data_IF_665617222393
#
_entry.id   IF_665617222393
#
_cell.length_a   1.000
_cell.length_b   1.000
_cell.length_c   1.000
_cell.angle_alpha   90.00
_cell.angle_beta   90.00
_cell.angle_gamma   90.00
#
_symmetry.space_group_name_H-M   'P 1'
#
loop_
_entity.id
_entity.type
_entity.pdbx_description
1 polymer ?
#
# COMPACT_ATOMS: atom_id res chain seq x y z
N UNK A 1 -13.12 -23.22 15.52
CA UNK A 1 -13.05 -22.04 14.48
C UNK A 1 -13.11 -22.47 12.83
N UNK A 2 -14.11 -22.81 12.32
CA UNK A 2 -13.54 -23.16 10.95
C UNK A 2 -14.00 -21.73 10.00
N UNK A 3 -12.19 -22.66 9.17
CA UNK A 3 -11.55 -21.78 8.47
C UNK A 3 -11.96 -21.06 7.08
N UNK A 4 -12.90 -20.10 7.36
CA UNK A 4 -13.52 -19.56 6.05
C UNK A 4 -12.80 -18.86 4.76
N UNK A 5 -12.80 -20.61 3.95
CA UNK A 5 -12.15 -20.52 2.69
C UNK A 5 -13.05 -19.47 2.17
N UNK A 6 -12.76 -18.74 1.65
CA UNK A 6 -13.72 -17.80 0.49
C UNK A 6 -12.48 -17.85 -0.43
N UNK A 7 -13.54 -18.52 -1.78
CA UNK A 7 -12.63 -18.21 -3.07
C UNK A 7 -12.73 -16.71 -4.03
N UNK A 8 -11.94 -16.33 -3.56
CA UNK A 8 -11.60 -14.88 -4.43
C UNK A 8 -12.15 -15.10 -5.96
N UNK A 9 -13.17 -14.43 -6.20
CA UNK A 9 -13.70 -14.25 -7.74
C UNK A 9 -13.17 -13.63 -8.44
N UNK A 10 -12.99 -13.31 -9.51
CA UNK A 10 -11.87 -12.36 -10.19
C UNK A 10 -13.23 -11.05 -10.52
N UNK A 11 -13.54 -9.67 -10.49
CA UNK A 11 -14.34 -8.62 -10.43
C UNK A 11 -15.02 -8.57 -9.56
N UNK A 12 -15.21 -9.58 -8.34
CA UNK A 12 -16.04 -9.62 -7.27
C UNK A 12 -15.64 -8.39 -6.47
N UNK A 13 -16.19 -7.38 -6.36
CA UNK A 13 -15.60 -6.26 -5.53
C UNK A 13 -17.43 -6.04 -4.84
N UNK A 14 -17.49 -6.43 -3.44
CA UNK A 14 -18.45 -6.14 -2.49
C UNK A 14 -18.61 -4.97 -2.27
N UNK A 15 -19.39 -3.83 -2.74
CA UNK A 15 -19.92 -2.83 -2.36
C UNK A 15 -20.79 -2.17 -1.03
N UNK A 16 -21.76 -3.14 -1.04
CA UNK A 16 -22.54 -3.53 -0.05
C UNK A 16 -22.62 -3.96 1.29
N UNK A 17 -21.23 -4.97 1.87
CA UNK A 17 -21.49 -4.98 3.24
C UNK A 17 -19.89 -4.57 3.57
N UNK A 18 -19.80 -4.34 4.50
CA UNK A 18 -18.54 -3.96 5.42
C UNK A 18 -18.04 -5.16 6.07
N UNK A 19 -17.11 -5.65 5.17
CA UNK A 19 -16.14 -6.63 5.27
C UNK A 19 -14.90 -6.04 6.61
N UNK A 20 -14.86 -6.96 7.65
CA UNK A 20 -13.63 -7.28 8.57
C UNK A 20 -13.12 -8.12 7.70
N UNK A 21 -12.23 -8.23 7.16
CA UNK A 21 -10.94 -8.73 6.64
C UNK A 21 -9.95 -8.86 7.82
N UNK A 22 -9.58 -10.09 8.27
CA UNK A 22 -8.40 -10.68 9.14
C UNK A 22 -7.80 -11.30 9.07
N UNK A 23 -6.24 -10.70 9.45
CA UNK A 23 -5.09 -12.02 9.08
C UNK A 23 -3.76 -10.84 8.48
N UNK A 24 -2.65 -11.72 8.62
CA UNK A 24 -1.50 -10.82 8.64
C UNK A 24 -0.92 -11.57 6.94
N UNK A 25 -0.86 -10.92 5.72
CA UNK A 25 -0.26 -11.39 4.62
C UNK A 25 1.59 -10.50 4.89
N UNK A 26 2.06 -11.25 4.82
CA UNK A 26 3.80 -10.98 4.93
C UNK A 26 4.43 -11.05 3.27
N UNK A 27 5.31 -10.02 2.96
CA UNK A 27 5.66 -10.21 1.55
C UNK A 27 7.20 -10.25 1.54
N UNK A 28 8.04 -11.23 1.08
CA UNK A 28 9.16 -11.54 1.00
C UNK A 28 9.85 -10.27 0.05
N UNK A 29 9.03 -9.60 -1.18
CA UNK A 29 9.48 -8.72 -1.93
C UNK A 29 8.50 -7.54 -2.07
N UNK A 30 8.92 -6.52 -2.65
CA UNK A 30 7.90 -5.03 -2.62
C UNK A 30 6.61 -5.84 -3.54
N UNK A 31 5.30 -5.89 -3.32
CA UNK A 31 4.49 -5.63 -3.94
C UNK A 31 3.55 -4.26 -4.25
N UNK A 32 3.18 -4.38 -5.82
CA UNK A 32 2.58 -3.68 -6.51
C UNK A 32 1.45 -3.68 -7.11
N UNK A 33 0.62 -3.02 -6.95
CA UNK A 33 -1.10 -2.79 -6.86
C UNK A 33 -1.70 -1.74 -7.43
N UNK A 34 -1.89 -1.89 -9.07
CA UNK A 34 -2.42 -0.64 -10.27
C UNK A 34 -3.91 -0.87 -10.12
N UNK A 35 -4.36 0.53 -9.55
CA UNK A 35 -5.54 0.54 -9.37
C UNK A 35 -6.39 1.95 -10.12
N UNK A 36 -5.31 2.50 -10.99
CA UNK A 36 -5.34 3.91 -11.84
C UNK A 36 -4.43 4.20 -11.88
N UNK A 37 -4.42 5.78 -12.43
CA UNK A 37 -2.96 6.62 -12.50
C UNK A 37 -1.09 6.01 -11.26
N UNK A 38 -2.07 6.08 -10.16
CA UNK A 38 -0.81 5.93 -9.04
C UNK A 38 -0.63 4.37 -8.33
N UNK A 39 0.08 3.98 -8.26
CA UNK A 39 0.53 2.55 -8.14
C UNK A 39 0.85 2.39 -6.59
N UNK A 40 -0.15 1.52 -5.77
CA UNK A 40 0.49 1.11 -4.66
C UNK A 40 1.62 0.89 -4.31
N UNK A 41 2.88 0.80 -3.79
CA UNK A 41 3.18 -0.29 -3.45
C UNK A 41 3.67 -0.44 -1.83
N UNK A 42 4.23 -1.92 -1.45
CA UNK A 42 4.06 -2.01 -0.03
C UNK A 42 5.68 -2.60 -0.39
N UNK A 43 6.19 -1.95 0.87
CA UNK A 43 7.66 -2.57 0.81
C UNK A 43 8.44 -1.84 2.27
N UNK A 44 8.67 -3.07 2.56
CA UNK A 44 9.61 -2.68 3.85
C UNK A 44 8.71 -2.52 4.97
N UNK A 45 9.01 -1.02 5.76
CA UNK A 45 8.48 -0.38 6.31
C UNK A 45 7.15 0.55 6.08
N UNK A 46 6.90 0.93 5.13
CA UNK A 46 6.05 2.22 4.68
C UNK A 46 5.55 1.51 3.06
N UNK A 47 4.54 2.13 3.12
CA UNK A 47 3.05 2.23 1.60
C UNK A 47 3.38 3.23 0.90
N UNK A 48 4.02 2.90 -0.48
CA UNK A 48 3.87 4.03 -1.10
C UNK A 48 2.80 4.54 -2.37
N UNK A 49 2.82 5.61 -2.56
CA UNK A 49 1.99 6.27 -3.86
C UNK A 49 2.73 6.47 -4.95
N UNK A 50 2.97 5.64 -5.91
CA UNK A 50 4.15 6.04 -6.85
C UNK A 50 3.10 6.34 -8.39
N UNK A 51 4.16 7.20 -9.22
CA UNK A 51 3.67 7.73 -10.52
C UNK A 51 3.93 5.96 -11.40
N UNK A 52 4.90 5.88 -11.53
CA UNK A 52 5.85 5.10 -12.04
C UNK A 52 6.00 3.42 -11.75
N UNK A 53 6.31 2.39 -12.04
CA UNK A 53 6.04 0.82 -11.23
C UNK A 53 8.25 1.19 -11.47
N UNK A 54 8.13 0.48 -9.84
CA UNK A 54 9.44 0.15 -9.58
C UNK A 54 10.82 1.45 -8.97
N UNK A 55 10.11 2.66 -9.30
CA UNK A 55 10.64 4.35 -9.26
C UNK A 55 9.97 4.65 -7.64
N UNK A 56 10.48 4.39 -6.23
CA UNK A 56 10.10 5.01 -4.65
C UNK A 56 10.26 6.55 -4.58
N UNK A 57 11.95 6.64 -5.24
CA UNK A 57 11.89 7.93 -5.04
C UNK A 57 11.71 8.91 -6.58
N UNK A 58 10.90 9.33 -6.94
CA UNK A 58 10.19 10.26 -7.84
C UNK A 58 9.52 11.42 -7.08
N UNK A 59 9.97 12.42 -7.88
CA UNK A 59 9.13 13.76 -7.03
C UNK A 59 7.60 13.71 -7.53
N UNK A 60 6.97 13.80 -6.23
CA UNK A 60 5.81 13.58 -5.48
C UNK A 60 5.24 12.59 -5.51
N UNK A 61 6.21 11.61 -5.19
CA UNK A 61 5.64 10.18 -4.85
C UNK A 61 5.53 10.52 -3.74
N UNK A 62 4.46 10.24 -2.68
CA UNK A 62 4.33 9.83 -1.49
C UNK A 62 4.49 8.34 -0.19
N UNK A 63 4.71 8.54 0.83
CA UNK A 63 4.86 7.29 1.75
C UNK A 63 4.44 7.76 2.63
N UNK A 64 3.65 6.40 3.36
CA UNK A 64 3.35 6.61 5.10
C UNK A 64 3.58 5.34 5.32
N UNK A 65 4.37 5.87 6.53
CA UNK A 65 5.27 5.09 7.36
C UNK A 65 4.35 4.73 9.09
N UNK A 66 5.08 4.11 9.78
CA UNK A 66 5.03 4.12 11.28
C UNK A 66 6.23 4.02 11.92
N UNK A 67 6.64 5.49 12.65
CA UNK A 67 8.07 5.81 13.60
C UNK A 67 7.78 6.18 14.19
N UNK A 68 8.45 5.40 15.38
CA UNK A 68 8.13 5.63 17.04
C UNK A 68 6.53 5.42 17.51
N UNK A 69 5.97 5.10 17.14
CA UNK A 69 4.50 5.03 17.27
C UNK A 69 3.84 5.79 16.27
N UNK A 70 3.72 6.62 15.74
CA UNK A 70 3.79 7.58 15.36
C UNK A 70 3.49 7.30 13.67
N UNK A 71 2.04 7.76 13.46
CA UNK A 71 2.16 7.79 11.12
C UNK A 71 2.70 9.05 10.93
N UNK A 72 3.72 8.53 9.70
CA UNK A 72 4.18 9.42 9.14
C UNK A 72 3.95 9.79 7.63
N UNK A 73 3.75 10.64 6.96
CA UNK A 73 3.62 10.93 5.84
C UNK A 73 4.64 11.88 5.38
N UNK A 74 4.90 11.39 4.27
CA UNK A 74 6.10 11.87 3.37
C UNK A 74 6.08 12.19 2.04
N UNK A 75 6.57 13.50 1.38
CA UNK A 75 6.53 13.54 0.41
C UNK A 75 7.62 13.88 -0.34
N UNK A 76 8.33 13.11 -1.67
CA UNK A 76 9.36 13.25 -2.25
C UNK A 76 9.81 14.26 -2.84
N UNK A 77 10.27 15.61 -2.72
CA UNK A 77 10.71 16.48 -3.71
C UNK A 77 11.31 15.95 -4.48
N UNK A 78 11.99 15.29 -4.75
CA UNK A 78 13.03 14.96 -5.98
C UNK A 78 14.83 14.68 -5.02
N UNK A 79 14.99 15.03 -4.12
CA UNK A 79 16.12 14.78 -3.17
C UNK A 79 16.10 14.16 -1.79
N UNK A 80 15.05 14.38 -1.14
CA UNK A 80 14.45 14.02 0.28
C UNK A 80 13.23 14.02 0.31
N UNK A 81 12.81 13.42 1.18
CA UNK A 81 11.23 12.64 1.91
C UNK A 81 11.33 13.55 2.70
N UNK A 82 10.32 14.52 2.67
CA UNK A 82 9.57 15.74 3.53
C UNK A 82 8.41 15.70 4.14
N UNK A 83 8.37 16.13 5.58
CA UNK A 83 6.55 15.61 5.98
C UNK A 83 6.10 16.59 4.93
N UNK A 84 5.04 15.95 5.01
CA UNK A 84 3.54 16.86 4.25
C UNK A 84 2.84 17.57 5.46
#
# INVERSE_FOLDING_TARGET
MDRIKVKQVEGAMDLSSGQQVTGTKSFSAPQQFTGGETIMVAYQDALYWCQREKVLEDAGNSRLKIQEGTLIIEVFNGDTWERA
#
